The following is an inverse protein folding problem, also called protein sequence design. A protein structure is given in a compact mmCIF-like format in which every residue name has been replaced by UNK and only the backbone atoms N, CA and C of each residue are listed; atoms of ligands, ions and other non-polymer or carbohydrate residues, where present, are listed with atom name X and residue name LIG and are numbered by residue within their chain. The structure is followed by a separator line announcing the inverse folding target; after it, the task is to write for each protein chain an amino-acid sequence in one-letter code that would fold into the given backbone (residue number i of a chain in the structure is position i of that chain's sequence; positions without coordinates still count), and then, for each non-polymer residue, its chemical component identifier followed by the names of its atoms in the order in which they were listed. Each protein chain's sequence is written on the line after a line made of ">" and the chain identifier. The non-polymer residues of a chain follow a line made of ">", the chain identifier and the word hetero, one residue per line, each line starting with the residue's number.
data_IF_483246061784
#
_entry.id   IF_483246061784
#
_cell.length_a   1.000
_cell.length_b   1.000
_cell.length_c   1.000
_cell.angle_alpha   90.00
_cell.angle_beta   90.00
_cell.angle_gamma   90.00
#
_symmetry.space_group_name_H-M   'P 1'
#
loop_
_entity.id
_entity.type
_entity.pdbx_description
1 polymer ?
#
# COMPACT_ATOMS: atom_id res chain seq x y z
N UNK A 1 8.93 17.56 -21.08
CA UNK A 1 7.73 16.93 -21.30
C UNK A 1 7.65 15.67 -21.66
N UNK A 2 8.52 15.31 -22.75
CA UNK A 2 8.54 14.11 -23.20
C UNK A 2 9.68 13.12 -22.29
N UNK A 3 10.54 13.56 -21.31
CA UNK A 3 11.50 12.93 -20.54
C UNK A 3 10.63 12.12 -19.37
N UNK A 4 9.94 13.41 -18.83
CA UNK A 4 8.78 13.03 -18.13
C UNK A 4 7.84 12.07 -18.05
N UNK A 5 7.18 12.22 -19.31
CA UNK A 5 5.79 11.24 -19.85
C UNK A 5 6.40 10.01 -19.74
N UNK A 6 7.82 9.59 -20.47
CA UNK A 6 8.09 8.83 -20.17
C UNK A 6 8.70 8.00 -19.25
N UNK A 7 8.87 8.73 -18.00
CA UNK A 7 9.15 8.14 -16.80
C UNK A 7 7.90 7.36 -16.46
N UNK A 8 7.15 8.50 -16.67
CA UNK A 8 5.72 7.89 -15.83
C UNK A 8 5.26 6.75 -16.40
N UNK A 9 5.47 6.54 -17.38
CA UNK A 9 5.11 5.14 -18.44
C UNK A 9 5.63 3.46 -17.95
N UNK A 10 6.94 4.23 -17.82
CA UNK A 10 8.25 3.20 -16.99
C UNK A 10 7.95 2.48 -15.80
N UNK A 11 7.26 3.84 -14.61
CA UNK A 11 7.01 3.77 -13.50
C UNK A 11 5.63 2.79 -13.59
N UNK A 12 4.52 3.23 -14.20
CA UNK A 12 3.45 2.09 -14.10
C UNK A 12 3.34 0.92 -14.62
N UNK A 13 3.93 0.60 -15.92
CA UNK A 13 4.30 -0.74 -16.46
C UNK A 13 5.15 -1.39 -15.27
N UNK A 14 5.90 -0.86 -14.29
CA UNK A 14 6.59 -1.07 -13.84
C UNK A 14 6.07 -1.73 -12.24
N UNK A 15 4.94 -0.77 -11.81
CA UNK A 15 4.29 -1.06 -10.53
C UNK A 15 3.09 -2.09 -11.36
N UNK A 16 2.49 -1.92 -12.25
CA UNK A 16 1.33 -3.15 -12.80
C UNK A 16 2.02 -4.66 -12.96
N UNK A 17 3.05 -4.83 -12.96
CA UNK A 17 4.13 -6.35 -13.02
C UNK A 17 4.05 -6.43 -11.98
N UNK A 18 4.77 -5.30 -11.32
CA UNK A 18 5.49 -6.29 -9.75
C UNK A 18 4.28 -6.09 -8.91
N UNK A 19 3.36 -5.30 -8.94
CA UNK A 19 2.20 -5.33 -7.89
C UNK A 19 0.88 -6.72 -8.51
N UNK A 20 1.29 -7.23 -9.59
CA UNK A 20 0.24 -8.44 -10.47
C UNK A 20 1.01 -9.24 -9.59
N UNK A 21 2.64 -9.71 -9.27
CA UNK A 21 3.27 -10.93 -9.05
C UNK A 21 3.22 -10.76 -7.70
N UNK A 22 3.13 -9.50 -6.72
CA UNK A 22 2.91 -9.45 -5.00
C UNK A 22 1.83 -9.90 -4.89
N UNK A 23 0.56 -9.96 -5.76
CA UNK A 23 -0.53 -10.40 -5.42
C UNK A 23 -1.05 -11.63 -5.05
N UNK A 24 0.67 -12.29 -6.42
CA UNK A 24 0.35 -13.80 -6.96
C UNK A 24 1.10 -14.59 -5.89
N UNK A 25 2.47 -14.08 -5.38
CA UNK A 25 3.14 -14.90 -4.54
C UNK A 25 3.53 -14.19 -3.41
N UNK A 26 3.47 -12.98 -3.08
CA UNK A 26 4.01 -12.20 -2.01
C UNK A 26 4.73 -11.39 -2.16
N UNK A 27 4.76 -9.99 -1.29
CA UNK A 27 5.93 -9.44 -1.65
C UNK A 27 7.16 -9.27 -1.33
N UNK A 28 7.38 -10.85 -0.44
CA UNK A 28 8.71 -10.80 -0.32
C UNK A 28 9.36 -11.79 -1.47
N UNK A 29 8.62 -13.31 -1.79
CA UNK A 29 8.63 -13.75 -2.65
C UNK A 29 9.43 -13.13 -4.28
N UNK A 30 8.12 -11.69 -4.26
CA UNK A 30 8.43 -11.24 -5.30
C UNK A 30 9.33 -9.87 -5.97
N UNK A 31 9.94 -9.88 -4.52
CA UNK A 31 11.06 -8.76 -4.25
C UNK A 31 12.42 -9.27 -4.55
N UNK A 32 12.44 -10.44 -3.81
CA UNK A 32 13.68 -11.57 -3.86
C UNK A 32 13.99 -12.03 -5.63
N UNK A 33 12.97 -12.00 -6.42
CA UNK A 33 13.02 -12.42 -7.59
C UNK A 33 13.53 -11.04 -8.58
N UNK A 34 13.09 -10.34 -8.04
CA UNK A 34 13.22 -8.78 -8.61
C UNK A 34 14.75 -8.66 -8.34
N UNK A 35 15.30 -8.38 -6.72
CA UNK A 35 17.16 -8.70 -6.66
C UNK A 35 17.54 -9.49 -7.34
N UNK A 36 17.38 -10.70 -7.28
CA UNK A 36 17.93 -11.84 -8.04
C UNK A 36 18.31 -11.68 -9.87
N UNK A 37 16.98 -11.20 -10.01
CA UNK A 37 17.12 -11.10 -11.58
C UNK A 37 17.33 -9.52 -12.63
N UNK A 38 17.58 -8.67 -11.01
CA UNK A 38 17.87 -7.27 -11.36
C UNK A 38 16.64 -6.95 -12.69
N UNK A 39 15.43 -6.60 -11.73
CA UNK A 39 14.01 -6.60 -12.56
C UNK A 39 13.66 -7.31 -13.57
N UNK A 40 14.20 -8.46 -13.61
CA UNK A 40 13.64 -8.83 -14.91
C UNK A 40 12.48 -9.58 -14.57
N UNK A 41 12.43 -10.53 -13.46
CA UNK A 41 11.23 -10.98 -13.57
C UNK A 41 9.64 -10.33 -13.55
N UNK A 42 10.36 -9.26 -13.43
CA UNK A 42 8.47 -8.69 -12.93
C UNK A 42 8.03 -8.78 -14.85
N UNK A 43 8.54 -9.24 -15.62
CA UNK A 43 8.11 -9.69 -16.76
C UNK A 43 7.29 -11.17 -16.80
N UNK A 44 7.34 -11.83 -16.30
CA UNK A 44 6.64 -13.33 -15.51
C UNK A 44 5.76 -12.90 -15.30
N UNK A 45 4.96 -11.54 -15.14
CA UNK A 45 3.56 -11.52 -14.58
C UNK A 45 2.68 -12.35 -15.84
N UNK A 46 1.80 -12.94 -15.57
CA UNK A 46 0.90 -13.52 -16.47
C UNK A 46 0.12 -12.67 -17.02
N UNK A 47 -0.19 -11.23 -16.37
CA UNK A 47 -0.53 -10.12 -16.64
C UNK A 47 0.14 -9.39 -17.85
N UNK A 48 1.66 -9.56 -18.19
CA UNK A 48 2.36 -8.85 -18.73
C UNK A 48 1.36 -8.29 -19.94
N UNK A 49 1.48 -8.95 -21.12
CA UNK A 49 0.28 -8.92 -22.25
C UNK A 49 -0.96 -7.77 -21.99
N UNK A 50 -1.78 -7.88 -21.05
CA UNK A 50 -2.59 -6.80 -21.08
C UNK A 50 -2.28 -5.98 -20.66
N UNK A 51 -1.20 -5.66 -19.84
CA UNK A 51 -0.65 -4.35 -19.35
C UNK A 51 0.40 -3.48 -20.53
N UNK A 52 0.96 -4.55 -21.18
CA UNK A 52 2.06 -3.73 -22.05
C UNK A 52 0.99 -3.21 -23.40
N UNK A 53 -0.02 -3.82 -23.68
CA UNK A 53 -1.42 -3.16 -24.56
C UNK A 53 -1.64 -1.96 -24.39
N UNK A 54 -1.94 -1.38 -22.94
CA UNK A 54 -2.52 -0.11 -22.49
C UNK A 54 -1.82 1.18 -23.21
N UNK A 55 -0.09 1.10 -23.94
CA UNK A 55 0.64 1.32 -24.18
C UNK A 55 1.82 1.99 -25.78
N UNK A 56 0.62 1.07 -26.16
CA UNK A 56 0.79 1.04 -27.86
C UNK A 56 1.75 0.61 -28.50
N UNK A 57 3.01 -0.15 -27.51
CA UNK A 57 3.88 -0.58 -27.60
C UNK A 57 4.26 -0.86 -28.65
N UNK A 58 3.39 -1.60 -29.63
CA UNK A 58 3.11 -2.40 -31.17
C UNK A 58 3.53 -1.59 -32.62
N UNK A 59 4.25 -0.37 -31.96
CA UNK A 59 4.86 0.75 -33.16
C UNK A 59 6.31 0.61 -32.72
N UNK A 60 7.15 0.08 -31.78
CA UNK A 60 8.27 -0.60 -31.63
C UNK A 60 8.88 -1.54 -32.16
N UNK A 61 10.01 -1.22 -32.97
CA UNK A 61 11.01 -1.93 -33.34
C UNK A 61 11.31 -3.15 -32.04
N UNK A 62 11.94 -4.42 -32.76
CA UNK A 62 12.32 -5.40 -31.48
C UNK A 62 13.61 -5.17 -30.58
N UNK A 63 14.46 -4.52 -31.82
CA UNK A 63 15.68 -3.81 -30.33
C UNK A 63 15.10 -2.57 -29.57
N UNK A 64 13.75 -1.53 -30.23
CA UNK A 64 13.97 -0.85 -28.87
C UNK A 64 12.76 -1.06 -28.38
N UNK A 65 12.08 -2.18 -28.10
CA UNK A 65 11.23 -2.98 -27.03
C UNK A 65 11.79 -3.87 -26.21
N UNK A 66 13.26 -4.02 -26.81
CA UNK A 66 14.08 -4.92 -25.86
C UNK A 66 14.93 -3.97 -24.86
N UNK A 67 15.02 -3.18 -25.29
CA UNK A 67 15.79 -1.53 -24.55
C UNK A 67 14.44 -0.70 -23.75
N UNK A 68 13.48 -0.87 -23.93
CA UNK A 68 12.38 -0.71 -23.40
C UNK A 68 12.14 -1.63 -22.22
N UNK A 69 12.31 -2.45 -22.25
CA UNK A 69 12.01 -4.05 -21.23
C UNK A 69 13.38 -3.59 -20.21
N UNK A 70 14.76 -3.47 -20.49
CA UNK A 70 15.89 -3.14 -20.06
C UNK A 70 15.74 -1.75 -18.79
N UNK A 71 15.18 -0.71 -19.20
CA UNK A 71 15.00 0.49 -18.94
C UNK A 71 13.99 0.07 -18.26
N UNK A 72 12.49 -0.45 -17.51
CA UNK A 72 11.11 -1.20 -16.72
C UNK A 72 12.19 -1.84 -16.13
N UNK A 73 13.23 -3.05 -16.21
CA UNK A 73 13.42 -3.83 -15.25
C UNK A 73 14.42 -3.11 -14.27
N UNK A 74 15.27 -1.79 -14.76
CA UNK A 74 16.55 -1.48 -13.65
C UNK A 74 15.47 -0.25 -13.29
N UNK A 75 14.79 0.17 -13.44
CA UNK A 75 13.75 1.11 -12.53
C UNK A 75 13.46 0.41 -11.70
N UNK A 76 13.02 -1.05 -12.08
CA UNK A 76 12.14 -1.30 -10.78
C UNK A 76 12.87 -2.00 -9.78
N UNK A 77 14.23 -2.40 -10.67
CA UNK A 77 15.52 -2.70 -9.18
C UNK A 77 16.11 -1.56 -8.52
N UNK A 78 16.24 -0.83 -8.82
CA UNK A 78 16.54 0.54 -8.35
C UNK A 78 15.55 1.01 -7.11
N UNK A 79 14.31 1.03 -8.20
CA UNK A 79 13.25 1.41 -7.26
C UNK A 79 13.10 0.96 -5.85
N UNK A 80 12.16 -0.38 -5.99
CA UNK A 80 12.71 -1.30 -5.04
C UNK A 80 13.78 -2.01 -3.74
N UNK A 81 14.60 -1.97 -4.86
CA UNK A 81 15.47 -2.55 -4.34
C UNK A 81 17.07 -1.91 -3.51
N UNK A 82 16.98 -0.86 -4.39
CA UNK A 82 18.34 0.37 -3.67
C UNK A 82 17.52 1.15 -2.80
N UNK A 83 16.26 1.96 -3.40
CA UNK A 83 15.77 2.87 -2.99
C UNK A 83 14.48 2.38 -1.30
N UNK A 84 14.59 0.99 -1.75
CA UNK A 84 13.38 0.58 -0.95
C UNK A 84 12.25 1.23 -0.93
N UNK A 85 11.77 1.82 -2.30
CA UNK A 85 10.53 2.72 -2.37
C UNK A 85 9.00 1.69 -3.18
N UNK A 86 8.19 2.29 -2.53
CA UNK A 86 7.21 1.32 -3.45
C UNK A 86 7.24 2.18 -5.09
N UNK A 87 6.62 1.00 -5.90
CA UNK A 87 6.50 1.53 -7.39
C UNK A 87 4.66 1.75 -7.32
N UNK A 88 4.52 2.95 -7.57
CA UNK A 88 2.95 3.73 -7.29
C UNK A 88 2.15 3.58 -8.40
N UNK A 89 2.62 3.65 -9.34
CA UNK A 89 2.16 3.47 -10.79
C UNK A 89 1.30 5.02 -10.77
N UNK A 90 0.56 4.94 -11.84
CA UNK A 90 -0.26 6.08 -12.11
C UNK A 90 -1.63 6.17 -11.34
N UNK A 91 -1.08 7.42 -10.75
CA UNK A 91 -2.72 7.95 -9.65
C UNK A 91 -3.83 8.61 -10.39
N UNK A 92 -4.84 8.21 -10.88
CA UNK A 92 -6.09 8.87 -11.17
C UNK A 92 -6.97 9.84 -10.05
N UNK A 93 -6.99 11.28 -10.50
CA UNK A 93 -7.46 12.43 -9.40
C UNK A 93 -9.37 11.58 -9.64
N UNK A 94 -9.61 11.25 -10.18
CA UNK A 94 -11.19 11.02 -10.62
C UNK A 94 -11.51 9.46 -9.50
N UNK A 95 -10.33 8.80 -8.94
CA UNK A 95 -10.48 7.73 -7.59
C UNK A 95 -10.95 7.93 -6.47
N UNK A 96 -10.53 9.55 -5.99
CA UNK A 96 -10.23 10.45 -4.72
C UNK A 96 -11.87 10.22 -4.26
N UNK A 97 -12.92 10.69 -5.15
CA UNK A 97 -14.42 10.72 -4.36
C UNK A 97 -15.12 9.67 -3.95
N UNK A 98 -14.48 8.37 -4.21
CA UNK A 98 -15.09 6.67 -4.14
C UNK A 98 -14.16 6.32 -3.43
N UNK A 99 -13.04 6.84 -3.42
CA UNK A 99 -11.49 6.24 -2.27
C UNK A 99 -11.44 4.94 -3.14
N UNK A 100 -11.25 4.48 -4.31
CA UNK A 100 -11.53 3.42 -4.88
C UNK A 100 -11.31 3.64 -6.40
N UNK A 101 -9.68 2.76 -6.62
CA UNK A 101 -9.34 3.02 -8.14
C UNK A 101 -11.04 1.59 -9.03
N UNK A 102 -10.88 1.93 -10.28
CA UNK A 102 -11.68 1.09 -10.91
C UNK A 102 -11.29 -0.50 -10.88
N UNK A 103 -9.98 -0.89 -10.92
CA UNK A 103 -9.96 -2.07 -10.34
C UNK A 103 -9.82 -2.27 -9.27
N UNK A 104 -10.40 -1.54 -8.07
CA UNK A 104 -10.87 -2.21 -6.83
C UNK A 104 -12.18 -1.86 -6.27
N UNK A 105 -12.82 -1.72 -6.91
CA UNK A 105 -14.61 -1.11 -6.99
C UNK A 105 -14.77 -2.47 -6.57
N UNK A 106 -14.84 -3.44 -6.78
CA UNK A 106 -15.85 -5.08 -6.72
C UNK A 106 -14.91 -5.51 -5.34
N UNK A 107 -13.73 -5.00 -4.83
CA UNK A 107 -13.20 -5.89 -3.56
C UNK A 107 -13.94 -5.58 -2.73
N UNK A 108 -14.94 -6.64 -1.91
CA UNK A 108 -15.63 -6.88 -0.80
C UNK A 108 -14.58 -6.16 0.70
N UNK A 109 -14.62 -5.52 1.00
CA UNK A 109 -13.68 -5.45 2.67
C UNK A 109 -14.60 -5.43 3.14
N UNK A 110 -16.25 -5.90 3.09
CA UNK A 110 -16.96 -6.04 4.26
C UNK A 110 -16.33 -7.00 5.35
N UNK A 111 -17.10 -7.24 6.58
CA UNK A 111 -16.91 -8.25 7.42
C UNK A 111 -14.53 -8.32 7.41
N UNK A 112 -14.14 -7.09 7.80
CA UNK A 112 -12.82 -7.57 8.33
C UNK A 112 -13.31 -6.69 9.86
N UNK A 113 -12.32 -7.24 10.83
CA UNK A 113 -12.56 -6.96 12.25
C UNK A 113 -11.88 -5.48 12.51
N UNK A 114 -12.89 -4.82 13.15
CA UNK A 114 -11.96 -3.39 13.91
C UNK A 114 -11.57 -4.07 15.54
N UNK A 115 -10.32 -3.59 15.61
CA UNK A 115 -9.98 -3.70 17.15
C UNK A 115 -11.06 -3.33 17.89
N UNK A 116 -11.12 -3.55 18.95
CA UNK A 116 -12.48 -2.91 20.02
C UNK A 116 -11.57 -1.59 20.75
N UNK A 117 -9.94 -1.50 20.73
CA UNK A 117 -9.76 -0.49 21.27
C UNK A 117 -8.04 -0.28 21.01
N UNK A 118 -7.81 1.00 20.94
CA UNK A 118 -6.29 0.77 20.30
C UNK A 118 -5.52 2.23 21.75
N UNK A 119 -4.45 2.00 21.84
CA UNK A 119 -3.97 2.95 22.97
C UNK A 119 -2.85 3.39 22.02
N UNK A 120 -2.37 4.38 22.84
CA UNK A 120 -1.09 5.34 21.92
C UNK A 120 -1.94 6.11 20.64
N UNK A 121 -2.99 5.90 20.46
CA UNK A 121 -3.27 6.80 19.40
C UNK A 121 -3.86 7.91 19.35
N UNK A 122 -2.69 8.87 19.32
CA UNK A 122 -2.99 10.42 19.68
C UNK A 122 -2.40 11.15 18.87
N UNK A 123 -2.49 10.18 17.55
CA UNK A 123 -1.46 10.95 16.36
C UNK A 123 -2.30 12.00 15.24
N UNK A 124 -1.62 12.57 14.41
CA UNK A 124 -2.16 13.70 13.64
C UNK A 124 -3.63 12.56 12.89
N UNK A 125 -4.48 13.07 12.59
CA UNK A 125 -5.33 12.76 11.68
C UNK A 125 -5.80 13.21 10.39
N UNK A 126 -4.99 12.46 9.29
CA UNK A 126 -5.17 13.16 7.99
C UNK A 126 -5.30 12.40 7.12
N UNK A 127 -6.22 13.22 5.81
CA UNK A 127 -6.52 12.76 4.55
C UNK A 127 -7.95 11.53 4.67
N UNK A 128 -7.48 10.85 3.16
CA UNK A 128 -8.97 10.09 3.07
C UNK A 128 -7.78 8.64 2.05
N UNK A 129 -8.34 7.89 2.53
CA UNK A 129 -7.85 6.55 1.74
C UNK A 129 -8.15 6.25 0.43
N UNK A 130 -7.48 6.07 -0.28
CA UNK A 130 -7.55 5.26 -1.75
C UNK A 130 -6.67 4.04 -2.03
N UNK A 131 -8.39 3.27 -2.18
CA UNK A 131 -7.42 1.50 -2.25
C UNK A 131 -7.36 1.52 -4.13
N UNK A 132 -6.19 1.06 -4.50
CA UNK A 132 -6.08 1.06 -5.84
C UNK A 132 -5.33 -0.58 -6.02
N UNK A 133 -5.73 -1.44 -6.02
CA UNK A 133 -5.65 -2.94 -5.64
C UNK A 133 -5.62 -3.39 -7.51
N UNK A 134 -4.18 -4.30 -7.98
CA UNK A 134 -3.18 -4.94 -6.73
C UNK A 134 -2.08 -3.22 -7.01
N UNK A 135 -2.33 -1.89 -7.19
CA UNK A 135 -1.42 -1.59 -7.00
C UNK A 135 -1.77 -0.50 -5.85
N UNK A 136 -0.21 -0.70 -4.74
CA UNK A 136 -0.74 0.46 -3.49
C UNK A 136 -1.53 1.77 -3.31
N UNK A 137 -2.25 1.53 -2.20
CA UNK A 137 -2.87 2.48 -1.63
C UNK A 137 -2.28 3.99 -1.43
N UNK A 138 -3.17 4.86 -1.11
CA UNK A 138 -2.86 6.05 -1.08
C UNK A 138 -3.78 6.83 -0.49
N UNK A 139 -3.22 7.94 -0.05
CA UNK A 139 -3.70 8.89 0.79
C UNK A 139 -4.37 10.53 0.13
N UNK A 140 -5.43 10.79 -0.34
CA UNK A 140 -5.26 11.83 -0.72
C UNK A 140 -5.53 12.91 0.64
N UNK A 141 -5.52 13.80 0.58
CA UNK A 141 -5.13 15.32 1.40
C UNK A 141 -5.70 16.60 0.89
N UNK A 142 -5.86 17.15 1.66
CA UNK A 142 -6.38 18.97 1.35
C UNK A 142 -5.26 19.88 2.15
N UNK A 143 -4.11 19.29 3.16
CA UNK A 143 -3.44 20.25 3.92
C UNK A 143 -1.81 18.67 4.24
N UNK A 144 -0.87 19.36 3.93
CA UNK A 144 0.13 18.47 3.94
C UNK A 144 0.02 17.97 5.91
N UNK A 145 0.72 16.49 5.85
CA UNK A 145 1.07 16.39 7.09
C UNK A 145 2.47 17.15 7.89
N UNK A 146 1.43 17.04 9.25
CA UNK A 146 3.15 17.10 9.84
C UNK A 146 3.76 17.16 10.75
N UNK A 147 3.56 15.31 10.58
CA UNK A 147 4.79 14.14 10.59
C UNK A 147 4.56 13.08 9.43
N UNK A 148 5.62 12.50 9.47
CA UNK A 148 5.83 11.01 8.76
C UNK A 148 4.75 10.43 9.23
N UNK A 149 4.76 9.85 10.20
CA UNK A 149 3.69 8.99 10.67
C UNK A 149 2.80 9.78 11.41
N UNK A 150 1.03 9.29 10.71
CA UNK A 150 0.10 9.83 10.87
C UNK A 150 -1.07 9.02 10.74
N UNK A 151 -2.20 9.04 11.57
CA UNK A 151 -3.46 8.21 11.04
C UNK A 151 -4.59 9.14 10.45
N UNK A 152 -4.51 7.88 9.51
CA UNK A 152 -6.03 7.86 8.01
C UNK A 152 -6.88 8.72 9.05
N UNK A 153 -7.68 9.89 8.65
CA UNK A 153 -8.66 10.18 8.92
C UNK A 153 -9.77 9.50 8.71
N UNK A 154 -9.81 9.25 7.06
CA UNK A 154 -11.47 9.32 6.49
C UNK A 154 -11.14 7.78 5.69
N UNK A 155 -11.27 6.63 6.13
CA UNK A 155 -11.75 5.02 5.60
C UNK A 155 -12.58 4.59 5.10
N UNK A 156 -14.01 5.47 4.70
CA UNK A 156 -14.55 5.06 3.99
C UNK A 156 -14.22 3.96 2.73
N UNK A 157 -13.35 4.39 2.23
CA UNK A 157 -13.43 3.92 1.30
C UNK A 157 -13.47 2.10 1.55
N UNK A 158 -12.89 1.84 2.72
CA UNK A 158 -13.41 0.10 3.34
C UNK A 158 -14.71 -0.01 3.69
N UNK A 159 -15.81 1.22 3.82
CA UNK A 159 -17.14 1.08 3.79
C UNK A 159 -17.06 0.56 5.97
N UNK A 160 -16.40 1.02 6.56
CA UNK A 160 -16.14 1.19 8.03
C UNK A 160 -15.19 1.81 8.41
N UNK A 161 -15.22 2.74 9.80
CA UNK A 161 -14.01 3.73 10.59
C UNK A 161 -12.91 2.31 10.71
N UNK A 162 -11.88 2.13 10.06
CA UNK A 162 -10.80 1.37 10.54
C UNK A 162 -9.75 2.18 10.91
N UNK A 163 -9.23 1.95 12.23
CA UNK A 163 -7.64 2.71 12.79
C UNK A 163 -6.79 2.13 11.67
N UNK A 164 -5.86 2.70 10.94
CA UNK A 164 -5.33 2.70 10.18
C UNK A 164 -3.99 3.93 9.78
N UNK A 165 -2.83 3.89 10.20
CA UNK A 165 -1.78 4.39 9.98
C UNK A 165 -0.55 4.49 8.98
N UNK A 166 0.31 5.32 8.49
CA UNK A 166 0.67 5.58 7.34
C UNK A 166 1.98 5.89 7.87
N UNK A 167 3.10 5.63 7.44
CA UNK A 167 4.65 6.03 7.31
C UNK A 167 4.78 6.45 6.07
N UNK A 168 5.12 8.02 5.72
CA UNK A 168 4.86 8.68 4.47
C UNK A 168 6.12 8.76 3.84
N UNK A 169 6.37 7.91 2.86
CA UNK A 169 7.70 7.84 1.72
C UNK A 169 7.68 8.71 0.55
N UNK A 170 6.54 9.67 0.45
CA UNK A 170 6.20 10.58 -0.69
C UNK A 170 4.99 11.17 -0.44
N UNK A 171 5.14 12.84 -1.08
CA UNK A 171 3.88 13.87 -1.53
C UNK A 171 4.31 14.29 -2.62
N UNK A 172 3.33 13.64 -3.22
CA UNK A 172 2.98 15.17 -4.46
C UNK A 172 2.08 16.23 -4.49
N UNK A 173 1.70 17.10 -4.64
CA UNK A 173 0.77 18.31 -5.09
C UNK A 173 0.14 17.77 -6.62
N UNK A 174 -1.25 17.10 -6.36
CA UNK A 174 -2.03 17.15 -7.24
C UNK A 174 -2.72 18.43 -7.69
N UNK A 175 -2.92 19.20 -7.16
CA UNK A 175 -3.77 20.56 -7.41
C UNK A 175 -3.46 21.28 -6.41
N UNK A 176 -4.15 22.49 -5.99
CA UNK A 176 -3.66 23.94 -5.61
C UNK A 176 -3.58 23.69 -4.26
N UNK A 177 -4.54 22.81 -3.95
CA UNK A 177 -5.02 22.50 -2.08
C UNK A 177 -5.42 21.01 -2.45
N UNK A 178 -4.52 20.17 -3.26
CA UNK A 178 -4.84 18.55 -3.46
C UNK A 178 -3.18 17.99 -3.23
N UNK A 179 -2.82 17.11 -1.95
CA UNK A 179 -1.86 16.58 -2.26
C UNK A 179 -2.10 14.94 -2.13
N UNK A 180 -1.43 13.89 -2.97
CA UNK A 180 -1.46 12.75 -2.75
C UNK A 180 0.03 12.20 -1.99
N UNK A 181 -0.49 11.77 -0.89
CA UNK A 181 0.77 10.86 0.17
C UNK A 181 0.74 9.44 -0.08
N UNK A 182 2.13 8.96 -0.44
CA UNK A 182 2.79 7.21 -0.67
C UNK A 182 3.35 6.87 1.06
N UNK A 183 3.58 5.85 0.99
CA UNK A 183 3.48 5.50 1.99
C UNK A 183 3.39 3.81 2.53
N UNK A 184 4.05 3.01 3.52
CA UNK A 184 3.64 1.84 3.88
C UNK A 184 2.25 2.32 5.19
N UNK A 185 1.18 1.52 4.98
CA UNK A 185 0.15 1.21 5.68
C UNK A 185 0.70 0.62 7.16
N UNK A 186 0.19 1.27 8.40
CA UNK A 186 0.13 0.01 9.35
C UNK A 186 -1.34 -0.34 9.81
N UNK A 187 -1.78 -1.79 9.39
CA UNK A 187 -2.87 -1.51 9.79
C UNK A 187 -3.03 -2.97 11.15
N UNK A 188 -4.30 -2.57 11.69
CA UNK A 188 -4.60 -3.70 12.89
C UNK A 188 -5.01 -5.13 12.43
N UNK A 189 -4.34 -6.12 12.11
CA UNK A 189 -4.98 -7.37 12.05
C UNK A 189 -4.77 -8.55 12.92
N UNK A 190 -5.92 -9.17 12.86
CA UNK A 190 -6.13 -10.69 13.08
C UNK A 190 -6.56 -11.77 12.77
N UNK A 191 -5.72 -11.94 11.89
CA UNK A 191 -6.20 -12.82 10.84
C UNK A 191 -6.21 -14.67 11.85
N UNK A 192 -5.77 -14.94 12.81
CA UNK A 192 -6.90 -15.96 13.26
C UNK A 192 -8.75 -15.74 14.14
N UNK A 193 -9.06 -14.76 13.94
CA UNK A 193 -10.21 -14.42 13.72
C UNK A 193 -11.18 -14.46 12.84
N UNK A 194 -10.41 -14.06 11.59
CA UNK A 194 -11.34 -13.96 10.36
C UNK A 194 -10.86 -14.96 9.53
N UNK A 195 -9.70 -15.08 9.40
CA UNK A 195 -8.83 -15.68 8.44
C UNK A 195 -8.71 -14.89 6.83
N UNK A 196 -8.86 -13.66 6.83
CA UNK A 196 -8.21 -12.51 5.93
C UNK A 196 -7.51 -11.73 6.50
N UNK A 197 -6.43 -11.40 5.35
CA UNK A 197 -5.33 -10.25 5.28
C UNK A 197 -5.46 -9.49 4.79
N UNK A 198 -4.91 -8.31 5.37
CA UNK A 198 -4.78 -6.79 4.45
C UNK A 198 -4.17 -6.51 3.72
N UNK A 199 -3.64 -7.27 3.71
CA UNK A 199 -1.68 -7.82 2.53
C UNK A 199 -2.59 -7.92 1.27
N UNK A 200 -3.78 -8.58 1.21
CA UNK A 200 -4.38 -8.80 -0.29
C UNK A 200 -5.30 -7.71 -0.76
N UNK A 201 -5.67 -6.74 -0.13
CA UNK A 201 -6.30 -5.11 -0.64
C UNK A 201 -5.50 -4.35 -0.73
N UNK A 202 -4.59 -4.28 0.28
CA UNK A 202 -3.75 -3.35 0.57
C UNK A 202 -2.36 -3.92 0.67
N UNK A 203 -1.62 -4.02 -0.49
CA UNK A 203 -0.70 -4.69 -0.54
C UNK A 203 0.86 -3.67 -0.05
N UNK A 204 1.09 -2.44 -0.24
CA UNK A 204 1.43 -1.65 0.71
C UNK A 204 2.06 -1.72 2.05
N UNK A 205 1.25 -3.01 2.63
CA UNK A 205 1.17 -2.84 4.19
C UNK A 205 1.57 -3.59 4.87
N UNK A 206 2.01 -3.24 6.28
CA UNK A 206 2.38 -4.01 7.30
C UNK A 206 1.57 -4.13 8.25
N UNK A 207 0.85 -5.40 8.59
CA UNK A 207 -0.05 -5.95 9.63
C UNK A 207 0.44 -6.50 10.58
N UNK A 208 -0.21 -5.88 11.99
CA UNK A 208 0.05 -6.60 13.15
C UNK A 208 -1.23 -6.80 13.68
N UNK A 209 -0.70 -7.84 14.87
CA UNK A 209 -1.50 -8.06 15.99
C UNK A 209 -1.90 -7.05 17.44
N UNK A 210 -0.77 -7.25 17.77
CA UNK A 210 -0.73 -6.69 19.28
C UNK A 210 -0.57 -5.11 19.38
N UNK A 211 0.30 -4.45 18.35
CA UNK A 211 1.01 -3.37 18.50
C UNK A 211 1.50 -2.67 17.37
N UNK A 212 1.81 -0.99 17.22
CA UNK A 212 2.94 -1.04 16.31
C UNK A 212 4.01 -0.14 16.91
N UNK A 213 5.11 -0.52 17.04
CA UNK A 213 6.54 -0.16 17.81
C UNK A 213 7.44 0.09 17.12
N UNK A 214 7.49 1.40 16.89
CA UNK A 214 8.74 2.36 15.65
C UNK A 214 9.61 3.26 16.23
N UNK A 215 10.31 3.39 15.95
CA UNK A 215 11.32 4.66 16.01
C UNK A 215 11.23 5.29 14.54
N UNK A 216 10.50 6.23 14.55
CA UNK A 216 10.57 7.97 13.62
C UNK A 216 11.19 8.38 13.80
N UNK A 217 11.55 9.63 12.74
CA UNK A 217 12.39 11.12 13.08
C UNK A 217 11.44 12.02 14.03
N UNK A 218 10.15 11.80 14.22
CA UNK A 218 9.60 12.20 15.06
C UNK A 218 9.41 12.14 16.46
N UNK A 219 10.43 10.43 16.33
CA UNK A 219 10.27 9.73 18.11
C UNK A 219 9.94 8.70 17.85
N UNK A 220 9.06 8.19 18.97
CA UNK A 220 8.86 6.28 19.16
C UNK A 220 7.33 6.57 19.72
N UNK A 221 7.17 6.17 18.51
CA UNK A 221 5.70 5.53 18.16
C UNK A 221 5.38 4.13 19.03
N UNK A 222 4.49 4.45 19.84
CA UNK A 222 3.91 2.48 20.58
C UNK A 222 2.31 2.90 20.88
N UNK A 223 1.79 1.85 19.82
CA UNK A 223 0.51 1.61 19.60
C UNK A 223 0.23 0.57 19.61
N UNK A 224 -0.99 0.08 21.10
CA UNK A 224 -1.67 -0.85 21.09
C UNK A 224 -2.89 -1.27 21.18
N UNK A 225 -2.79 -2.54 20.49
CA UNK A 225 -3.98 -2.93 19.99
C UNK A 225 -4.75 -4.20 20.81
N UNK A 226 -5.93 -3.86 21.33
CA UNK A 226 -6.89 -4.78 21.99
C UNK A 226 -7.49 -5.48 20.83
N UNK A 227 -8.14 -6.82 21.49
CA UNK A 227 -9.01 -7.46 20.40
C UNK A 227 -9.95 -7.80 21.38
N UNK A 228 -11.47 -8.60 21.04
CA UNK A 228 -12.62 -9.12 21.84
C UNK A 228 -12.29 -10.06 22.58
N UNK A 229 -11.02 -10.88 22.16
CA UNK A 229 -11.04 -12.70 22.92
C UNK A 229 -9.86 -12.23 24.25
N UNK A 230 -9.04 -10.83 23.84
CA UNK A 230 -7.96 -10.02 24.91
C UNK A 230 -9.05 -10.15 25.88
N UNK A 231 -9.88 -9.92 25.54
CA UNK A 231 -10.49 -9.34 27.11
C UNK A 231 -11.18 -10.00 27.99
N UNK A 232 -11.90 -10.84 27.52
CA UNK A 232 -12.19 -12.09 27.89
C UNK A 232 -11.29 -13.17 28.31
N UNK A 233 -10.17 -13.73 28.00
CA UNK A 233 -8.69 -14.07 28.39
C UNK A 233 -8.86 -12.92 30.09
N UNK A 234 -8.81 -11.86 29.66
CA UNK A 234 -8.24 -10.51 31.06
C UNK A 234 -9.31 -10.40 32.17
N UNK A 235 -10.79 -10.85 31.31
CA UNK A 235 -11.43 -11.26 32.69
C UNK A 235 -11.65 -12.30 33.17
N UNK A 236 -11.69 -13.10 32.53
CA UNK A 236 -11.40 -14.54 32.96
C UNK A 236 -10.62 -14.67 34.73
N UNK A 237 -8.85 -14.05 33.71
CA UNK A 237 -8.21 -14.10 34.87
C UNK A 237 -8.07 -13.11 36.07
N UNK A 238 -8.88 -12.30 35.88
CA UNK A 238 -9.40 -11.42 37.02
C UNK A 238 -10.18 -11.81 38.01
N UNK A 239 -11.61 -12.54 37.45
CA UNK A 239 -11.99 -13.42 38.39
C UNK A 239 -11.56 -14.44 39.29
N UNK A 240 -10.37 -15.18 38.54
CA UNK A 240 -9.79 -16.12 38.91
C UNK A 240 -8.93 -15.47 39.95
N UNK A 241 -8.54 -14.42 40.29
CA UNK A 241 -7.92 -13.61 40.88
C UNK A 241 -8.35 -13.26 42.33
N UNK A 242 -9.70 -12.61 42.36
CA UNK A 242 -10.90 -12.43 42.83
C UNK A 242 -11.19 -13.40 44.07
N UNK A 243 -11.19 -14.83 43.70
CA UNK A 243 -11.84 -16.36 43.94
C UNK A 243 -10.52 -16.96 44.66
#
# INVERSE_FOLDING_TARGET
>A
MQKEQNNRIIEDIAAWLFWSLVDRFGYRETLSDVTITKGFSIFDSPNKKAILERYNLSQLSETELTTFYKIVAEYTYNRCCIEQKNLVGIVYLEDMPSGRSPSAKSINTKNYNVPVSVLGDNLEKLGSLCIRYPLPAVIFSRTLPKKHFFRVANTDSLGFEMPMYIGVDGITKCAEDLWMITGIFHIPENVSLMGKKWSKIIPNSICSQDGIRLYTEDGKIDIVINWHINLIGKIKKLINKLN
#
